data_IF_403671827565
#
_entry.id   IF_403671827565
#
_cell.length_a   1.000
_cell.length_b   1.000
_cell.length_c   1.000
_cell.angle_alpha   90.00
_cell.angle_beta   90.00
_cell.angle_gamma   90.00
#
_symmetry.space_group_name_H-M   'P 1'
#
loop_
_entity.id
_entity.type
_entity.pdbx_description
1 polymer ?
#
# COMPACT_ATOMS: atom_id res chain seq x y z
N UNK A 1 -0.83 15.52 5.92
CA UNK A 1 -1.02 14.60 5.09
C UNK A 1 0.28 13.76 5.35
N UNK A 2 -0.07 12.28 5.64
CA UNK A 2 0.90 11.63 6.46
C UNK A 2 1.92 11.02 5.24
N UNK A 3 3.24 11.53 5.22
CA UNK A 3 4.33 10.92 4.51
C UNK A 3 4.81 9.85 4.89
N UNK A 4 4.69 8.58 4.08
CA UNK A 4 5.09 7.25 4.12
C UNK A 4 6.78 7.39 3.85
N UNK A 5 7.47 6.65 3.91
CA UNK A 5 8.83 5.97 3.98
C UNK A 5 8.83 4.85 4.16
N UNK A 6 9.47 3.74 3.21
CA UNK A 6 9.53 2.73 3.23
C UNK A 6 10.66 1.93 2.37
N UNK A 7 11.78 1.18 3.10
CA UNK A 7 12.58 0.16 3.00
C UNK A 7 11.79 -1.66 2.57
N UNK A 8 12.08 -1.17 1.22
CA UNK A 8 11.36 -3.05 1.10
C UNK A 8 11.83 -4.48 1.37
N UNK A 9 10.84 -5.31 2.50
CA UNK A 9 11.76 -6.19 2.49
C UNK A 9 10.97 -7.28 1.26
N UNK A 10 11.47 -8.80 1.75
CA UNK A 10 11.19 -9.73 1.09
C UNK A 10 9.57 -9.84 1.01
N UNK A 11 9.07 -9.84 2.17
CA UNK A 11 7.53 -9.82 1.89
C UNK A 11 6.93 -8.39 1.12
N UNK A 12 7.50 -7.59 1.27
CA UNK A 12 7.15 -6.41 0.52
C UNK A 12 7.07 -6.99 -0.89
N UNK A 13 8.39 -7.23 -1.66
CA UNK A 13 8.54 -7.50 -3.13
C UNK A 13 7.40 -9.20 -3.39
N UNK A 14 7.29 -9.75 -2.41
CA UNK A 14 6.68 -10.99 -2.84
C UNK A 14 5.34 -11.20 -2.66
N UNK A 15 4.40 -10.30 -2.23
CA UNK A 15 3.24 -10.62 -1.18
C UNK A 15 2.35 -9.25 -1.48
N UNK A 16 2.92 -8.47 -0.53
CA UNK A 16 2.25 -7.01 0.04
C UNK A 16 2.92 -6.56 0.91
N UNK A 17 2.65 -4.78 0.27
CA UNK A 17 3.62 -3.70 1.09
C UNK A 17 2.79 -3.23 2.38
N UNK A 18 3.10 -3.77 3.60
CA UNK A 18 2.58 -3.15 4.89
C UNK A 18 3.17 -1.36 5.20
N UNK A 19 2.30 -0.78 5.12
CA UNK A 19 2.05 0.30 5.55
C UNK A 19 1.67 1.02 6.92
N UNK A 20 2.30 1.80 7.86
CA UNK A 20 1.85 2.34 9.08
C UNK A 20 0.39 2.63 9.40
N UNK A 21 -0.21 2.44 10.04
CA UNK A 21 -2.06 2.92 10.47
C UNK A 21 -1.87 4.23 10.03
N UNK A 22 -1.11 5.59 10.81
CA UNK A 22 -1.13 6.89 10.17
C UNK A 22 -1.64 7.01 8.56
N UNK A 23 -1.04 6.15 7.86
CA UNK A 23 -1.29 5.74 6.39
C UNK A 23 -3.05 5.88 6.18
N UNK A 24 -3.79 5.25 7.00
CA UNK A 24 -5.26 5.19 7.08
C UNK A 24 -5.66 6.73 6.79
N UNK A 25 -5.34 7.45 7.95
CA UNK A 25 -5.97 8.75 7.41
C UNK A 25 -5.91 9.91 6.14
N UNK A 26 -4.95 9.00 5.41
CA UNK A 26 -4.92 9.43 3.74
C UNK A 26 -5.77 9.21 2.67
N UNK A 27 -6.18 7.85 3.21
CA UNK A 27 -7.11 6.82 2.16
C UNK A 27 -8.83 7.69 2.34
N UNK A 28 -9.64 7.02 1.61
CA UNK A 28 -10.53 7.42 1.74
C UNK A 28 -11.59 6.53 2.56
N UNK A 29 -12.44 6.92 3.70
CA UNK A 29 -13.19 6.10 4.68
C UNK A 29 -13.09 4.47 4.48
N UNK A 30 -13.17 3.91 5.35
CA UNK A 30 -13.44 2.26 5.06
C UNK A 30 -15.08 2.60 5.14
N UNK A 31 -16.25 2.03 3.95
CA UNK A 31 -17.35 2.31 3.95
C UNK A 31 -18.27 1.11 4.57
N UNK A 32 -19.28 1.48 5.23
CA UNK A 32 -20.07 0.81 5.79
C UNK A 32 -19.67 -0.58 6.50
N UNK A 33 -18.66 -0.46 7.58
CA UNK A 33 -17.86 -1.85 8.09
C UNK A 33 -16.76 -2.28 7.39
N UNK A 34 -16.62 -1.95 5.96
CA UNK A 34 -15.80 -2.72 5.19
C UNK A 34 -14.16 -2.60 5.79
N UNK A 35 -13.68 -3.58 5.78
CA UNK A 35 -11.87 -3.35 6.20
C UNK A 35 -11.35 -3.55 5.22
N UNK A 36 -11.60 -3.02 3.43
CA UNK A 36 -10.61 -2.61 2.51
C UNK A 36 -11.38 -1.65 1.91
N UNK A 37 -10.13 -0.49 1.15
CA UNK A 37 -10.54 0.61 0.32
C UNK A 37 -9.72 0.36 -0.83
N UNK A 38 -10.06 0.60 -1.96
CA UNK A 38 -9.40 1.29 -3.35
C UNK A 38 -9.00 2.83 -3.54
N UNK A 39 -8.20 2.35 -3.87
CA UNK A 39 -7.37 4.28 -3.90
C UNK A 39 -7.08 3.77 -5.01
N UNK A 40 -6.77 5.17 -6.21
CA UNK A 40 -5.39 5.45 -7.02
C UNK A 40 -4.21 6.19 -6.55
N UNK A 41 -3.08 6.29 -7.23
CA UNK A 41 -2.22 6.99 -6.61
C UNK A 41 -1.08 6.97 -8.10
N UNK A 42 -0.65 7.90 -8.11
CA UNK A 42 0.56 8.61 -9.36
C UNK A 42 1.56 8.25 -8.96
N UNK A 43 2.41 7.61 -9.80
CA UNK A 43 4.12 7.43 -10.00
C UNK A 43 4.58 8.37 -10.18
N UNK A 44 5.82 8.74 -10.25
CA UNK A 44 7.18 9.73 -10.76
C UNK A 44 7.02 9.97 -11.93
N UNK A 45 6.15 8.95 -12.92
CA UNK A 45 6.16 9.19 -14.19
C UNK A 45 4.94 9.61 -14.69
N UNK A 46 4.74 10.04 -13.73
CA UNK A 46 2.65 10.43 -14.25
C UNK A 46 1.49 9.37 -14.38
N UNK A 47 2.04 7.93 -14.37
CA UNK A 47 1.32 6.92 -14.45
C UNK A 47 0.33 6.08 -13.06
N UNK A 48 -0.73 6.42 -13.38
CA UNK A 48 -2.21 6.24 -12.56
C UNK A 48 -2.19 4.63 -11.71
N UNK A 49 -1.70 4.13 -11.14
CA UNK A 49 -1.68 2.93 -10.42
C UNK A 49 -3.20 2.49 -9.46
N UNK A 50 -4.16 1.47 -9.58
CA UNK A 50 -5.06 1.27 -8.90
C UNK A 50 -4.61 0.30 -7.79
N UNK A 51 -4.97 1.13 -6.58
CA UNK A 51 -4.33 -0.10 -5.24
C UNK A 51 -5.63 -0.43 -4.19
N UNK A 52 -5.40 -1.48 -3.90
CA UNK A 52 -6.29 -1.81 -2.63
C UNK A 52 -5.50 -2.13 -1.35
N UNK A 53 -5.63 -1.17 -0.57
CA UNK A 53 -5.57 -1.39 1.23
C UNK A 53 -6.61 -1.63 2.02
N UNK A 54 -5.84 -2.44 3.02
CA UNK A 54 -7.12 -3.31 4.12
C UNK A 54 -6.54 -3.48 5.08
N UNK A 55 -6.86 -3.55 6.32
CA UNK A 55 -7.14 -3.59 7.58
C UNK A 55 -7.03 -5.26 8.29
N UNK A 56 -6.38 -5.29 9.63
CA UNK A 56 -6.71 -6.78 10.01
C UNK A 56 -8.71 -6.56 10.63
N UNK A 57 -9.35 -8.01 10.31
CA UNK A 57 -10.70 -7.57 10.88
C UNK A 57 -10.86 -8.06 12.25
N UNK A 58 -9.64 -8.49 13.25
CA UNK A 58 -9.48 -8.35 14.49
C UNK A 58 -8.12 -7.84 15.17
N UNK A 59 -7.96 -7.64 16.03
CA UNK A 59 -6.75 -6.80 16.91
C UNK A 59 -6.41 -5.30 16.19
N UNK A 60 -4.94 -4.96 16.48
CA UNK A 60 -4.51 -3.85 15.75
C UNK A 60 -4.60 -3.67 14.34
N UNK A 61 -5.58 -2.64 13.91
CA UNK A 61 -5.48 -2.26 12.26
C UNK A 61 -4.46 -1.95 11.96
N UNK A 62 -3.39 -3.04 11.43
CA UNK A 62 -2.58 -3.46 10.17
C UNK A 62 -2.47 -3.12 9.14
N UNK A 63 -2.76 -1.84 8.32
CA UNK A 63 -2.57 -1.77 6.86
C UNK A 63 -2.22 -2.81 6.09
N UNK A 64 -2.34 -2.94 4.93
CA UNK A 64 -1.75 -3.62 4.22
C UNK A 64 -2.11 -3.06 2.34
N UNK A 65 -1.30 -3.02 1.52
CA UNK A 65 -1.37 -2.57 0.11
C UNK A 65 -1.80 -4.01 -0.55
N UNK A 66 -2.22 -4.31 -1.30
CA UNK A 66 -2.10 -6.15 -1.41
C UNK A 66 -2.78 -6.05 -2.95
N UNK A 67 -3.71 -5.61 -3.66
CA UNK A 67 -4.05 -5.09 -5.00
C UNK A 67 -3.42 -4.74 -5.63
N UNK A 68 -3.06 -4.86 -6.77
CA UNK A 68 -2.14 -3.62 -7.88
C UNK A 68 -0.96 -3.66 -7.34
N UNK A 69 0.02 -4.26 -6.20
CA UNK A 69 1.11 -3.55 -5.61
C UNK A 69 1.94 -4.69 -6.04
N UNK A 70 2.15 -5.97 -6.55
CA UNK A 70 2.55 -6.69 -7.44
C UNK A 70 2.99 -6.54 -8.56
N UNK A 71 2.06 -5.55 -9.48
CA UNK A 71 2.28 -5.39 -10.79
C UNK A 71 2.68 -4.13 -10.61
N UNK A 72 2.64 -3.44 -9.75
CA UNK A 72 3.54 -2.03 -9.44
C UNK A 72 5.00 -2.59 -8.99
N UNK A 73 5.15 -3.46 -8.61
CA UNK A 73 6.49 -4.03 -8.20
C UNK A 73 7.23 -4.42 -9.36
N UNK A 74 6.70 -5.55 -9.92
CA UNK A 74 6.94 -5.89 -11.70
C UNK A 74 7.46 -4.74 -12.60
N UNK A 75 6.97 -4.05 -12.76
CA UNK A 75 6.30 -2.61 -13.54
C UNK A 75 7.78 -2.13 -13.41
N UNK A 76 8.25 -2.02 -12.02
CA UNK A 76 9.22 -1.00 -11.95
C UNK A 76 10.91 -1.39 -11.06
N UNK A 77 10.34 -2.68 -11.49
CA UNK A 77 11.66 -3.48 -11.06
C UNK A 77 12.22 -3.19 -9.62
N UNK A 78 11.00 -3.85 -9.04
CA UNK A 78 11.78 -3.44 -7.64
C UNK A 78 12.53 -4.42 -6.49
N UNK A 79 13.20 -3.75 -5.55
CA UNK A 79 13.84 -4.67 -4.74
C UNK A 79 13.92 -5.30 -4.24
N UNK A 80 14.47 -6.21 -3.03
CA UNK A 80 14.42 -6.06 -1.31
C UNK A 80 15.57 -4.86 -1.12
N UNK A 81 15.29 -3.80 -0.57
CA UNK A 81 16.54 -2.76 0.03
C UNK A 81 15.91 -1.29 -0.70
N UNK A 82 14.72 -1.35 -2.16
CA UNK A 82 14.58 -0.84 -2.74
C UNK A 82 13.12 0.55 -1.74
N UNK A 83 13.63 1.94 -1.80
CA UNK A 83 13.02 2.59 -1.38
C UNK A 83 11.83 3.12 -2.04
N UNK A 84 10.27 2.85 -1.08
CA UNK A 84 8.69 3.56 -1.87
C UNK A 84 8.62 4.93 -0.50
N UNK A 85 7.89 5.95 -1.35
CA UNK A 85 7.22 6.58 -0.67
C UNK A 85 6.29 7.67 -1.01
#
# INVERSE_FOLDING_TARGET
MARFSKVLRKTDIKKRLSVPTGFLSSLPSFNGGGHAVDFQAVDGSGRVWAFRCSIRKKGHPKPVISKGWLAFVHSKSLKVGDKVQ
#
